data_IF_177807565918
#
_entry.id   IF_177807565918
#
_cell.length_a   1.000
_cell.length_b   1.000
_cell.length_c   1.000
_cell.angle_alpha   90.00
_cell.angle_beta   90.00
_cell.angle_gamma   90.00
#
_symmetry.space_group_name_H-M   'P 1'
#
loop_
_entity.id
_entity.type
_entity.pdbx_description
1 polymer ?
#
# COMPACT_ATOMS: atom_id res chain seq x y z
N UNK A 1 40.43 -11.79 6.41
CA UNK A 1 39.51 -10.91 5.99
C UNK A 1 39.67 -10.10 7.39
N UNK A 2 39.58 -8.62 7.28
CA UNK A 2 40.36 -7.60 8.39
C UNK A 2 39.16 -7.48 9.00
N UNK A 3 39.35 -7.00 10.32
CA UNK A 3 38.11 -6.43 11.43
C UNK A 3 37.97 -4.88 10.68
N UNK A 4 36.34 -4.35 10.68
CA UNK A 4 35.51 -3.18 9.71
C UNK A 4 36.54 -2.07 10.80
N UNK A 5 36.73 -2.39 12.47
CA UNK A 5 36.83 -1.06 12.59
C UNK A 5 38.39 -1.26 13.50
N UNK A 6 39.19 -1.73 13.11
CA UNK A 6 40.55 -2.79 13.42
C UNK A 6 41.00 -2.82 12.18
N UNK A 7 41.00 -1.78 11.06
CA UNK A 7 41.38 -2.31 9.71
C UNK A 7 42.92 -2.83 9.76
N UNK A 8 43.56 -3.06 10.90
CA UNK A 8 45.00 -4.01 10.50
C UNK A 8 45.18 -5.15 11.19
N UNK A 9 43.61 -5.43 11.75
CA UNK A 9 43.99 -7.18 12.39
C UNK A 9 43.13 -7.77 11.61
N UNK A 10 43.67 -9.06 11.66
CA UNK A 10 42.85 -10.57 10.66
C UNK A 10 41.86 -11.00 11.86
N UNK A 11 40.45 -10.86 10.97
CA UNK A 11 39.19 -12.02 12.45
C UNK A 11 39.93 -12.86 13.02
N UNK A 12 40.44 -13.77 12.22
CA UNK A 12 41.47 -14.93 12.52
C UNK A 12 42.27 -14.34 13.57
N UNK A 13 43.19 -13.74 13.76
CA UNK A 13 44.21 -12.93 14.93
C UNK A 13 43.69 -12.81 16.29
N UNK A 14 42.42 -12.45 15.76
CA UNK A 14 41.17 -11.97 16.89
C UNK A 14 40.75 -13.36 17.57
N UNK A 15 40.38 -13.74 16.62
CA UNK A 15 39.80 -15.20 17.03
C UNK A 15 40.86 -16.40 17.81
N UNK A 16 42.20 -16.64 17.13
CA UNK A 16 43.08 -16.67 18.04
C UNK A 16 44.21 -16.27 19.33
N UNK A 17 43.72 -14.75 19.23
CA UNK A 17 43.73 -14.04 20.84
C UNK A 17 43.28 -14.61 21.49
N UNK A 18 42.13 -14.65 21.48
CA UNK A 18 40.45 -14.89 22.51
C UNK A 18 40.72 -16.19 22.83
N UNK A 19 41.06 -17.10 22.10
CA UNK A 19 41.66 -18.87 22.88
C UNK A 19 42.05 -18.63 23.44
N UNK A 20 43.21 -17.89 23.09
CA UNK A 20 44.50 -17.97 23.99
C UNK A 20 44.81 -17.53 25.62
N UNK A 21 43.46 -16.76 25.35
CA UNK A 21 43.15 -15.93 27.03
C UNK A 21 42.99 -17.44 28.32
N UNK A 22 43.31 -17.47 28.88
CA UNK A 22 43.44 -18.41 29.82
C UNK A 22 42.41 -17.74 31.34
N UNK A 23 41.95 -16.70 31.34
CA UNK A 23 41.09 -15.62 32.00
C UNK A 23 39.47 -15.97 31.60
N UNK A 24 39.32 -16.95 30.79
CA UNK A 24 37.94 -16.39 30.21
C UNK A 24 37.76 -17.80 29.85
N UNK A 25 36.36 -18.06 30.44
CA UNK A 25 35.43 -19.83 30.09
C UNK A 25 35.13 -20.01 28.93
N UNK A 26 35.06 -21.26 28.11
CA UNK A 26 35.04 -21.80 26.72
C UNK A 26 33.47 -20.98 26.17
N UNK A 27 32.54 -21.31 26.89
CA UNK A 27 31.50 -20.16 26.96
C UNK A 27 31.14 -18.63 26.71
N UNK A 28 32.67 -18.17 26.91
CA UNK A 28 32.73 -16.77 27.39
C UNK A 28 33.38 -16.40 26.11
N UNK A 29 34.29 -17.08 25.79
CA UNK A 29 35.06 -16.73 24.27
C UNK A 29 34.67 -16.92 23.31
N UNK A 30 33.49 -17.87 23.05
CA UNK A 30 32.81 -18.39 22.30
C UNK A 30 31.51 -16.91 21.60
N UNK A 31 31.40 -16.71 22.94
CA UNK A 31 30.06 -15.28 23.36
C UNK A 31 30.93 -14.13 22.44
N UNK A 32 32.50 -13.78 22.56
CA UNK A 32 33.22 -12.56 22.40
C UNK A 32 33.71 -13.19 20.84
N UNK A 33 34.16 -14.32 20.34
CA UNK A 33 34.38 -14.68 18.71
C UNK A 33 33.07 -14.37 18.57
N UNK A 34 31.88 -14.68 18.65
CA UNK A 34 30.52 -14.57 17.92
C UNK A 34 30.03 -12.55 17.79
N UNK A 35 30.13 -12.50 18.90
CA UNK A 35 29.67 -10.84 18.62
C UNK A 35 30.36 -9.98 17.86
N UNK A 36 31.82 -10.39 17.97
CA UNK A 36 32.96 -9.63 17.33
C UNK A 36 32.66 -10.29 15.44
N UNK A 37 31.88 -11.58 15.14
CA UNK A 37 31.94 -12.02 13.91
C UNK A 37 31.00 -11.41 13.31
N UNK A 38 29.61 -10.88 14.49
CA UNK A 38 28.34 -10.61 13.72
C UNK A 38 28.54 -8.70 13.83
N UNK A 39 29.95 -8.50 14.28
CA UNK A 39 30.24 -7.17 14.78
C UNK A 39 30.75 -7.00 12.96
N UNK A 40 31.64 -7.54 12.03
CA UNK A 40 31.74 -7.86 11.20
C UNK A 40 31.26 -8.05 9.82
N UNK A 41 30.51 -8.92 10.05
CA UNK A 41 29.73 -9.77 8.68
C UNK A 41 28.75 -8.59 8.50
N UNK A 42 28.49 -8.33 6.97
CA UNK A 42 27.17 -8.29 6.25
C UNK A 42 26.01 -9.01 6.18
N UNK A 43 25.08 -9.25 6.69
CA UNK A 43 24.07 -9.97 6.33
C UNK A 43 22.67 -9.34 6.16
N UNK A 44 21.95 -9.96 5.32
CA UNK A 44 21.13 -9.37 4.85
C UNK A 44 19.99 -10.83 4.23
N UNK A 45 18.73 -10.59 4.85
CA UNK A 45 17.40 -11.46 4.23
C UNK A 45 16.52 -10.51 3.52
N UNK A 46 15.56 -11.03 2.74
CA UNK A 46 15.01 -10.35 2.02
C UNK A 46 13.68 -11.91 1.69
N UNK A 47 12.16 -11.09 2.07
CA UNK A 47 11.19 -12.01 1.81
C UNK A 47 10.30 -11.25 0.62
N UNK A 48 9.24 -11.63 0.11
CA UNK A 48 8.67 -10.95 -1.27
C UNK A 48 7.07 -12.10 -1.50
N UNK A 49 6.15 -11.75 -0.81
CA UNK A 49 4.53 -11.95 -1.68
C UNK A 49 4.53 -11.00 -2.70
N UNK A 50 3.83 -11.74 -3.61
CA UNK A 50 3.48 -11.25 -4.61
C UNK A 50 1.94 -11.97 -5.39
N UNK A 51 0.53 -11.47 -5.16
CA UNK A 51 -0.16 -11.66 -5.82
C UNK A 51 -1.08 -10.52 -6.34
N UNK A 52 -0.73 -10.44 -7.58
CA UNK A 52 -1.44 -9.92 -8.98
C UNK A 52 -2.76 -10.36 -9.24
N UNK A 53 -3.97 -9.46 -9.66
CA UNK A 53 -5.14 -9.81 -10.38
C UNK A 53 -5.87 -11.08 -10.08
N UNK A 54 -5.65 -11.15 -8.80
CA UNK A 54 -6.85 -12.26 -8.23
C UNK A 54 -8.34 -11.60 -8.22
N UNK A 55 -9.31 -12.63 -9.67
CA UNK A 55 -10.29 -12.33 -9.89
C UNK A 55 -11.18 -13.61 -9.91
N UNK A 56 -12.54 -13.36 -9.70
CA UNK A 56 -13.37 -14.53 -9.62
C UNK A 56 -14.10 -14.11 -11.05
N UNK A 57 -14.24 -15.24 -12.41
CA UNK A 57 -14.44 -14.89 -13.40
C UNK A 57 -15.82 -15.82 -13.75
N UNK A 58 -16.78 -16.00 -14.78
CA UNK A 58 -17.53 -17.19 -15.50
C UNK A 58 -18.52 -17.73 -14.45
N UNK A 59 -18.97 -16.75 -13.16
CA UNK A 59 -20.48 -17.02 -12.48
C UNK A 59 -21.38 -17.50 -13.05
N UNK A 60 -21.97 -18.70 -12.82
CA UNK A 60 -23.08 -19.28 -13.40
C UNK A 60 -24.82 -18.15 -12.90
N UNK A 61 -24.44 -17.74 -11.74
CA UNK A 61 -25.73 -16.88 -11.07
C UNK A 61 -25.65 -15.54 -11.54
N UNK A 62 -26.43 -14.75 -12.20
CA UNK A 62 -26.33 -13.41 -12.75
C UNK A 62 -26.37 -12.38 -11.43
N UNK A 63 -26.46 -12.70 -10.37
CA UNK A 63 -26.31 -11.84 -9.06
C UNK A 63 -24.56 -11.61 -9.10
N UNK A 64 -23.79 -12.93 -9.07
CA UNK A 64 -21.90 -13.11 -9.02
C UNK A 64 -21.95 -12.55 -9.98
N UNK A 65 -22.24 -12.16 -11.93
CA UNK A 65 -21.79 -11.98 -12.58
C UNK A 65 -21.77 -10.40 -12.39
N UNK A 66 -22.63 -9.95 -11.77
CA UNK A 66 -22.55 -8.04 -11.65
C UNK A 66 -21.90 -8.16 -10.70
N UNK A 67 -21.85 -8.72 -9.37
CA UNK A 67 -21.35 -8.06 -7.61
C UNK A 67 -19.69 -9.05 -7.94
N UNK A 68 -19.12 -10.13 -8.30
CA UNK A 68 -17.75 -10.94 -7.74
C UNK A 68 -17.27 -10.69 -8.66
N UNK A 69 -17.70 -10.64 -10.14
CA UNK A 69 -17.25 -11.44 -11.29
C UNK A 69 -16.36 -10.12 -11.94
N UNK A 70 -16.49 -9.40 -11.20
CA UNK A 70 -15.98 -7.39 -12.04
C UNK A 70 -14.92 -7.09 -10.63
N UNK A 71 -14.67 -8.20 -10.28
CA UNK A 71 -13.58 -7.33 -8.74
C UNK A 71 -12.60 -7.71 -8.80
N UNK A 72 -11.27 -7.17 -9.15
CA UNK A 72 -9.73 -7.74 -9.08
C UNK A 72 -9.50 -7.57 -7.94
N UNK A 73 -8.72 -8.08 -7.33
CA UNK A 73 -7.50 -8.06 -6.00
C UNK A 73 -6.21 -8.42 -6.77
N UNK A 74 -5.16 -7.17 -6.11
CA UNK A 74 -3.89 -7.45 -5.92
C UNK A 74 -3.21 -7.16 -4.47
N UNK A 75 -2.44 -7.92 -3.86
CA UNK A 75 -1.86 -7.78 -2.97
C UNK A 75 -0.34 -8.26 -2.99
N UNK A 76 0.92 -7.14 -2.32
CA UNK A 76 1.95 -7.50 -2.82
C UNK A 76 2.69 -7.18 -1.05
N UNK A 77 3.41 -7.74 -0.76
CA UNK A 77 3.98 -7.91 0.79
C UNK A 77 5.47 -7.90 0.10
N UNK A 78 6.38 -7.20 0.87
CA UNK A 78 8.16 -7.41 1.40
C UNK A 78 8.60 -7.01 2.06
N UNK A 79 9.22 -7.66 2.79
CA UNK A 79 10.15 -7.51 4.09
C UNK A 79 11.37 -7.65 3.78
N UNK A 80 12.77 -6.61 4.50
CA UNK A 80 14.11 -6.75 4.64
C UNK A 80 14.67 -7.00 6.26
N UNK A 81 15.47 -7.42 5.98
CA UNK A 81 16.17 -7.76 7.52
C UNK A 81 17.88 -7.49 7.27
N UNK A 82 18.47 -6.91 8.08
CA UNK A 82 20.01 -7.22 7.87
C UNK A 82 21.19 -6.29 8.59
N UNK A 83 22.03 -6.52 9.15
CA UNK A 83 23.16 -6.29 9.61
C UNK A 83 24.37 -5.60 8.90
N UNK A 84 25.14 -4.82 9.40
CA UNK A 84 26.15 -4.48 8.83
C UNK A 84 27.14 -3.87 9.75
N UNK A 85 28.72 -3.89 9.79
CA UNK A 85 29.40 -3.39 10.63
C UNK A 85 29.44 -2.35 11.05
N UNK A 86 28.58 -0.81 10.66
CA UNK A 86 28.12 0.31 11.27
C UNK A 86 26.72 0.11 11.88
N UNK A 87 26.05 -0.46 11.39
CA UNK A 87 24.39 -1.05 11.44
C UNK A 87 24.12 -2.01 12.54
N UNK A 88 23.74 -2.05 13.50
CA UNK A 88 23.27 -3.61 14.52
C UNK A 88 22.03 -3.90 13.66
N UNK A 89 21.11 -3.36 13.41
CA UNK A 89 19.86 -4.02 12.85
C UNK A 89 19.26 -2.72 12.09
N UNK A 90 18.78 -2.99 10.57
CA UNK A 90 17.93 -2.97 10.22
C UNK A 90 16.65 -3.43 9.13
N UNK A 91 15.77 -2.87 9.74
CA UNK A 91 14.45 -3.68 9.59
C UNK A 91 13.34 -2.85 8.14
N UNK A 92 13.25 -3.12 7.19
CA UNK A 92 11.80 -2.52 6.77
C UNK A 92 11.15 -3.65 5.84
N UNK A 93 9.31 -3.40 5.63
CA UNK A 93 8.63 -3.83 5.30
C UNK A 93 7.60 -3.04 4.48
N UNK A 94 7.12 -3.52 3.48
CA UNK A 94 6.08 -2.79 2.57
C UNK A 94 4.91 -3.39 2.12
N UNK A 95 4.09 -3.21 2.45
CA UNK A 95 2.30 -3.85 1.83
C UNK A 95 1.83 -3.16 0.95
N UNK A 96 1.43 -3.54 0.02
CA UNK A 96 0.72 -2.44 -1.25
C UNK A 96 -1.16 -3.55 -1.96
N UNK A 97 -1.95 -3.26 -1.01
CA UNK A 97 -2.95 -4.13 -1.53
C UNK A 97 -4.05 -3.06 -2.51
N UNK A 98 -4.60 -3.94 -2.70
CA UNK A 98 -5.87 -2.98 -3.94
C UNK A 98 -6.82 -4.04 -4.28
N UNK A 99 -8.05 -3.14 -4.86
CA UNK A 99 -9.60 -3.77 -5.13
C UNK A 99 -9.80 -3.00 -5.93
N UNK A 100 -10.05 -3.50 -6.84
CA UNK A 100 -10.75 -2.82 -7.90
C UNK A 100 -11.84 -3.55 -8.54
N UNK A 101 -13.31 -2.48 -8.96
CA UNK A 101 -14.51 -3.50 -9.19
C UNK A 101 -14.84 -2.61 -10.54
N UNK A 102 -14.94 -3.16 -11.74
CA UNK A 102 -15.52 -2.28 -13.13
C UNK A 102 -16.28 -3.61 -13.67
N UNK A 103 -17.65 -2.74 -13.84
CA UNK A 103 -18.88 -3.07 -14.54
C UNK A 103 -19.01 -2.31 -15.53
N UNK A 104 -19.15 -3.04 -17.08
CA UNK A 104 -19.54 -2.44 -17.84
C UNK A 104 -20.87 -3.10 -18.74
N UNK A 105 -21.36 -2.41 -19.07
CA UNK A 105 -22.87 -2.74 -19.17
C UNK A 105 -23.09 -2.92 -21.35
N UNK A 106 -22.87 -3.82 -21.71
CA UNK A 106 -22.41 -4.08 -23.01
C UNK A 106 -24.03 -3.72 -23.80
N UNK A 107 -25.35 -3.90 -23.26
CA UNK A 107 -26.67 -3.17 -24.21
C UNK A 107 -27.36 -2.55 -23.17
N UNK A 108 -26.60 -0.96 -23.20
CA UNK A 108 -27.26 0.15 -22.91
C UNK A 108 -28.22 0.27 -23.38
N UNK A 109 -29.84 -0.23 -22.15
CA UNK A 109 -31.11 0.28 -22.53
C UNK A 109 -31.23 1.85 -23.28
N UNK A 110 -32.32 1.65 -24.24
CA UNK A 110 -32.48 3.05 -24.80
C UNK A 110 -34.19 3.41 -24.63
N UNK A 111 -34.89 4.31 -24.13
CA UNK A 111 -36.10 4.33 -23.63
C UNK A 111 -36.44 5.78 -24.57
N UNK A 112 -37.45 5.30 -25.70
CA UNK A 112 -38.07 6.56 -26.33
C UNK A 112 -39.23 6.64 -25.70
N UNK A 113 -38.99 8.16 -24.27
CA UNK A 113 -40.56 8.20 -23.84
C UNK A 113 -41.79 8.97 -24.11
N UNK A 114 -41.05 9.79 -25.43
CA UNK A 114 -41.96 10.41 -26.58
C UNK A 114 -42.54 10.11 -27.65
N UNK A 115 -42.64 8.31 -27.42
CA UNK A 115 -42.95 7.56 -29.10
C UNK A 115 -44.76 7.60 -28.90
N UNK A 116 -45.27 8.49 -27.77
CA UNK A 116 -47.05 8.84 -28.31
C UNK A 116 -47.63 9.66 -28.93
N UNK A 117 -45.98 10.61 -29.29
CA UNK A 117 -45.88 11.91 -30.23
C UNK A 117 -45.59 11.78 -31.73
N UNK A 118 -45.58 10.42 -32.06
CA UNK A 118 -44.98 10.05 -33.35
C UNK A 118 -46.13 10.42 -34.21
N UNK A 119 -47.47 10.81 -34.19
CA UNK A 119 -48.79 11.11 -34.84
C UNK A 119 -48.98 12.98 -34.64
N UNK A 120 -48.60 13.78 -34.00
CA UNK A 120 -48.28 14.94 -33.65
C UNK A 120 -47.58 15.41 -34.64
N UNK A 121 -48.29 16.79 -35.38
CA UNK A 121 -47.66 17.56 -36.57
C UNK A 121 -46.94 18.57 -35.47
N UNK A 122 -46.02 18.92 -36.28
CA UNK A 122 -44.88 19.50 -36.04
C UNK A 122 -44.05 19.02 -34.30
N UNK A 123 -44.46 17.89 -33.49
CA UNK A 123 -43.90 17.72 -32.65
C UNK A 123 -43.87 15.72 -32.61
N UNK A 124 -43.66 15.49 -33.71
CA UNK A 124 -43.06 14.43 -34.12
C UNK A 124 -41.72 14.13 -33.90
N UNK A 125 -41.12 15.09 -34.21
CA UNK A 125 -39.04 15.24 -34.21
C UNK A 125 -39.04 14.79 -32.89
N UNK A 126 -39.67 14.64 -31.46
CA UNK A 126 -39.80 14.15 -30.29
C UNK A 126 -39.46 12.83 -30.08
N UNK A 127 -40.29 12.11 -30.54
CA UNK A 127 -40.13 10.66 -30.54
C UNK A 127 -39.07 9.82 -31.08
N UNK A 128 -38.18 11.01 -31.44
CA UNK A 128 -37.15 10.13 -32.06
C UNK A 128 -36.64 10.32 -30.76
N UNK A 129 -36.41 11.17 -29.46
CA UNK A 129 -35.29 10.80 -28.20
C UNK A 129 -35.24 9.85 -27.81
N UNK A 130 -34.13 9.55 -27.90
CA UNK A 130 -33.42 8.18 -27.10
C UNK A 130 -32.64 8.25 -25.57
N UNK A 131 -33.11 8.23 -24.55
CA UNK A 131 -32.54 8.77 -23.12
C UNK A 131 -32.24 7.10 -22.86
N UNK A 132 -30.60 6.52 -22.25
CA UNK A 132 -30.26 5.96 -21.49
C UNK A 132 -30.71 6.05 -19.65
N UNK A 133 -31.41 4.65 -19.76
CA UNK A 133 -31.60 5.06 -18.17
C UNK A 133 -30.78 4.02 -17.46
N UNK A 134 -29.51 3.62 -17.72
CA UNK A 134 -28.38 3.23 -16.93
C UNK A 134 -26.74 3.52 -18.04
N UNK A 135 -26.35 3.62 -16.71
CA UNK A 135 -24.64 4.02 -17.12
C UNK A 135 -23.94 2.88 -18.12
N UNK A 136 -23.47 3.38 -18.93
CA UNK A 136 -22.51 2.78 -19.81
C UNK A 136 -21.62 1.50 -18.86
N UNK A 137 -21.32 2.29 -18.18
CA UNK A 137 -19.79 1.61 -17.18
C UNK A 137 -19.67 2.23 -15.73
N UNK A 138 -19.62 1.30 -14.87
CA UNK A 138 -19.19 1.88 -13.05
C UNK A 138 -17.73 1.00 -12.98
N UNK A 139 -16.89 1.86 -12.50
CA UNK A 139 -15.33 1.90 -12.20
C UNK A 139 -15.46 2.25 -10.45
N UNK A 140 -14.70 1.36 -10.01
CA UNK A 140 -13.94 1.84 -8.36
C UNK A 140 -12.95 1.52 -7.95
N UNK A 141 -11.80 1.88 -7.50
CA UNK A 141 -11.08 1.17 -7.14
C UNK A 141 -10.45 1.81 -5.41
N UNK A 142 -10.04 0.83 -4.90
CA UNK A 142 -9.40 0.74 -3.66
C UNK A 142 -7.93 0.95 -3.55
N UNK A 143 -7.09 1.39 -3.10
CA UNK A 143 -5.14 1.14 -3.12
C UNK A 143 -4.68 1.92 -1.77
N UNK A 144 -4.12 0.69 -1.41
CA UNK A 144 -3.27 0.99 0.09
C UNK A 144 -2.13 1.17 -0.15
N UNK A 145 -1.28 1.42 0.27
CA UNK A 145 0.75 1.32 0.33
C UNK A 145 0.35 1.96 1.84
N UNK A 146 1.32 0.47 2.32
CA UNK A 146 1.86 1.03 4.04
C UNK A 146 3.46 0.53 3.75
N UNK A 147 4.21 1.15 4.47
CA UNK A 147 5.21 1.00 4.69
C UNK A 147 5.78 1.29 5.93
N UNK A 148 7.05 0.87 6.00
CA UNK A 148 7.80 0.62 7.59
C UNK A 148 9.58 0.30 7.22
N UNK A 149 10.21 1.47 8.04
CA UNK A 149 11.95 1.05 8.34
C UNK A 149 12.37 1.37 9.58
N UNK A 150 13.07 0.41 10.03
CA UNK A 150 13.87 0.95 11.20
C UNK A 150 15.38 0.82 11.47
N UNK A 151 16.29 1.95 11.62
CA UNK A 151 17.64 1.42 11.45
C UNK A 151 18.06 1.88 12.96
N UNK A 152 18.96 1.11 13.06
CA UNK A 152 20.09 1.60 14.41
C UNK A 152 21.32 1.33 14.19
N UNK A 153 21.95 2.91 14.84
CA UNK A 153 23.38 2.43 14.61
C UNK A 153 24.11 2.04 15.59
N UNK A 154 25.15 0.74 14.69
CA UNK A 154 26.18 0.43 16.12
C UNK A 154 26.93 1.22 16.92
N UNK A 155 27.10 0.88 18.35
CA UNK A 155 27.78 1.69 19.37
C UNK A 155 29.34 1.32 18.95
N UNK A 156 30.24 1.89 18.68
CA UNK A 156 31.54 1.59 18.57
C UNK A 156 32.20 1.50 20.41
N UNK A 157 32.27 1.56 21.03
CA UNK A 157 32.58 1.77 22.24
C UNK A 157 31.69 1.23 23.50
N UNK A 158 32.27 0.25 24.17
CA UNK A 158 31.45 -0.47 25.42
C UNK A 158 32.00 0.77 27.25
N UNK A 159 32.27 2.08 26.46
CA UNK A 159 32.20 2.84 27.60
C UNK A 159 31.17 2.96 28.58
N UNK A 160 30.78 3.05 29.62
CA UNK A 160 29.88 2.98 30.47
C UNK A 160 28.75 4.58 29.88
N UNK A 161 29.46 5.35 29.59
CA UNK A 161 29.19 7.10 29.03
C UNK A 161 29.15 7.02 27.36
N UNK A 162 29.06 5.68 26.67
CA UNK A 162 29.02 5.60 25.28
C UNK A 162 27.49 6.02 24.80
N UNK A 163 27.56 7.11 24.21
CA UNK A 163 26.38 7.89 23.36
C UNK A 163 25.21 6.56 22.62
N UNK A 164 24.42 6.25 23.24
CA UNK A 164 23.75 5.08 22.50
C UNK A 164 22.62 5.85 21.45
N UNK A 165 22.66 5.12 20.18
CA UNK A 165 22.36 5.97 18.93
C UNK A 165 20.57 5.61 19.35
N UNK A 166 20.18 6.53 19.08
CA UNK A 166 18.78 6.61 19.39
C UNK A 166 17.73 5.58 17.87
N UNK A 167 16.99 4.56 17.92
CA UNK A 167 16.15 4.15 16.75
C UNK A 167 15.56 5.22 15.76
N UNK A 168 16.16 4.80 14.26
CA UNK A 168 15.85 6.17 13.50
C UNK A 168 14.55 5.11 12.90
N UNK A 169 13.23 5.71 12.99
CA UNK A 169 12.25 4.78 12.51
C UNK A 169 11.31 5.79 11.44
N UNK A 170 10.91 5.11 10.18
CA UNK A 170 9.87 6.25 9.33
C UNK A 170 8.57 4.92 8.65
N UNK A 171 7.70 5.62 8.63
CA UNK A 171 6.57 4.67 8.43
C UNK A 171 5.35 5.68 7.58
N UNK A 172 4.79 5.01 6.66
CA UNK A 172 3.97 5.55 6.10
C UNK A 172 2.82 4.44 5.52
N UNK A 173 1.45 5.10 5.53
CA UNK A 173 0.12 4.71 5.26
C UNK A 173 -0.91 5.03 5.19
N UNK A 174 -0.57 5.08 3.35
CA UNK A 174 -1.94 5.91 2.33
C UNK A 174 -2.34 5.07 1.93
N UNK A 175 -3.69 5.65 1.50
CA UNK A 175 -4.97 5.06 0.80
C UNK A 175 -5.57 5.62 0.04
N UNK A 176 -5.95 5.38 -1.98
CA UNK A 176 -6.65 5.94 -2.59
C UNK A 176 -7.84 5.49 -3.13
N UNK A 177 -8.82 5.97 -3.26
CA UNK A 177 -10.08 5.87 -3.72
C UNK A 177 -10.67 6.11 -5.01
N UNK A 178 -10.79 5.45 -5.98
CA UNK A 178 -11.21 5.73 -7.19
C UNK A 178 -12.50 5.66 -7.52
N UNK A 179 -13.49 6.36 -8.17
CA UNK A 179 -14.81 6.42 -8.75
C UNK A 179 -14.85 6.94 -9.90
N UNK A 180 -15.45 6.42 -10.77
CA UNK A 180 -15.74 6.74 -12.45
C UNK A 180 -16.96 5.96 -12.70
N UNK A 181 -17.60 6.83 -13.26
CA UNK A 181 -19.30 6.60 -14.12
C UNK A 181 -19.13 7.43 -15.58
N UNK A 182 -19.44 6.45 -15.90
CA UNK A 182 -20.32 6.70 -17.75
C UNK A 182 -21.42 6.32 -18.01
N UNK A 183 -21.52 7.54 -18.43
CA UNK A 183 -23.57 7.49 -18.73
C UNK A 183 -23.55 8.55 -20.21
N UNK A 184 -24.63 7.40 -21.40
CA UNK A 184 -24.99 8.07 -22.11
C UNK A 184 -26.42 8.55 -22.39
N UNK A 185 -26.46 10.15 -22.11
CA UNK A 185 -27.86 10.23 -21.44
C UNK A 185 -28.75 10.40 -22.82
N UNK A 186 -28.03 10.10 -24.41
CA UNK A 186 -28.34 9.97 -25.67
C UNK A 186 -27.60 9.57 -26.12
N UNK A 187 -27.35 8.48 -26.91
CA UNK A 187 -26.60 8.29 -27.90
C UNK A 187 -25.44 9.33 -28.68
N UNK A 188 -26.15 11.13 -28.32
CA UNK A 188 -25.29 12.37 -29.02
C UNK A 188 -24.09 13.05 -27.84
N UNK A 189 -25.33 12.57 -26.43
CA UNK A 189 -24.66 12.87 -25.36
C UNK A 189 -24.01 11.86 -24.56
N UNK A 190 -22.66 11.61 -24.33
CA UNK A 190 -22.14 10.49 -23.46
C UNK A 190 -21.57 11.80 -22.71
N UNK A 191 -21.72 11.53 -21.17
CA UNK A 191 -21.35 12.01 -19.90
C UNK A 191 -20.48 10.95 -19.43
N UNK A 192 -19.49 11.66 -18.61
CA UNK A 192 -18.31 11.25 -17.81
C UNK A 192 -17.90 11.71 -16.69
N UNK A 193 -18.23 11.11 -15.46
CA UNK A 193 -17.60 11.34 -14.07
C UNK A 193 -16.87 10.83 -13.36
N UNK A 194 -15.43 11.28 -13.18
CA UNK A 194 -14.54 10.61 -12.17
C UNK A 194 -13.97 11.20 -11.12
N UNK A 195 -13.67 10.75 -10.25
CA UNK A 195 -12.99 11.27 -8.86
C UNK A 195 -12.11 10.82 -8.03
N UNK A 196 -11.08 11.31 -7.74
CA UNK A 196 -10.16 10.53 -7.15
C UNK A 196 -9.82 11.13 -5.88
N UNK A 197 -9.12 10.33 -4.62
CA UNK A 197 -8.99 10.92 -3.22
C UNK A 197 -8.27 10.12 -2.84
N UNK A 198 -6.83 11.15 -2.82
CA UNK A 198 -5.55 10.14 -1.52
C UNK A 198 -5.68 10.60 -0.21
N UNK A 199 -5.70 9.81 1.10
CA UNK A 199 -5.67 10.00 2.24
C UNK A 199 -4.41 9.60 2.74
N UNK A 200 -4.05 10.08 4.27
CA UNK A 200 -2.55 9.83 4.49
C UNK A 200 -3.40 9.34 5.68
N UNK A 201 -3.11 8.22 6.45
CA UNK A 201 -3.03 7.73 7.79
C UNK A 201 -1.94 6.91 8.60
N UNK A 202 -0.73 7.49 8.42
CA UNK A 202 0.31 7.00 8.77
C UNK A 202 0.77 7.18 9.89
N UNK A 203 0.14 8.50 10.91
CA UNK A 203 0.38 8.78 12.40
C UNK A 203 -0.83 7.96 13.20
N UNK A 204 -2.20 8.09 12.33
CA UNK A 204 -3.00 7.33 13.37
C UNK A 204 -2.85 5.64 13.52
N UNK A 205 -1.84 5.19 12.80
CA UNK A 205 -1.25 4.15 12.97
C UNK A 205 -0.71 3.24 13.44
N UNK A 206 0.22 4.71 14.63
CA UNK A 206 1.09 4.23 15.58
C UNK A 206 0.79 4.07 16.88
N UNK A 207 1.32 3.39 17.93
CA UNK A 207 1.29 3.90 19.10
C UNK A 207 2.55 4.29 20.00
N UNK A 208 3.18 4.17 21.01
CA UNK A 208 4.11 4.97 21.22
C UNK A 208 5.09 3.38 21.99
N UNK A 209 6.05 3.01 21.66
CA UNK A 209 6.51 1.79 21.94
C UNK A 209 7.11 2.24 23.58
N UNK A 210 6.78 2.85 24.56
CA UNK A 210 7.00 2.97 25.56
C UNK A 210 8.38 2.78 26.09
N UNK A 211 9.12 2.89 25.46
CA UNK A 211 10.93 3.10 25.90
C UNK A 211 11.37 4.21 26.32
N UNK A 212 12.26 3.81 27.54
CA UNK A 212 13.10 5.24 27.73
C UNK A 212 14.55 5.68 27.24
N UNK A 213 15.27 6.58 27.59
CA UNK A 213 16.17 7.21 27.16
C UNK A 213 16.39 7.67 25.43
N UNK A 214 17.20 7.21 25.17
CA UNK A 214 17.98 7.18 23.42
C UNK A 214 16.62 7.06 22.95
N UNK A 215 15.80 5.95 23.09
CA UNK A 215 14.61 5.54 22.03
C UNK A 215 13.22 5.68 22.40
N UNK A 216 13.25 6.99 23.66
CA UNK A 216 12.02 7.43 24.19
C UNK A 216 10.93 7.83 23.00
N UNK A 217 11.45 8.45 21.81
CA UNK A 217 10.81 8.41 20.64
C UNK A 217 9.96 7.73 19.36
N UNK A 218 10.52 6.11 20.27
CA UNK A 218 10.25 5.05 19.28
C UNK A 218 9.07 4.51 19.45
N UNK A 219 8.58 4.05 18.22
CA UNK A 219 6.87 3.98 18.33
C UNK A 219 6.79 2.17 17.42
N UNK A 220 5.73 1.79 17.73
CA UNK A 220 5.15 0.47 17.02
C UNK A 220 3.83 0.74 16.12
N UNK A 221 4.20 0.75 14.51
CA UNK A 221 2.91 0.38 14.17
C UNK A 221 2.03 -0.47 14.22
N UNK A 222 0.72 0.13 14.71
CA UNK A 222 -0.41 -0.86 14.69
C UNK A 222 -0.83 -2.27 14.06
N UNK A 223 -1.35 -3.50 13.70
CA UNK A 223 -1.63 -3.79 12.46
C UNK A 223 -2.69 -3.41 12.05
N UNK A 224 -2.22 -3.86 10.43
CA UNK A 224 -3.00 -2.74 9.74
C UNK A 224 -4.62 -3.49 9.31
N UNK A 225 -4.78 -4.56 10.01
CA UNK A 225 -6.31 -5.15 10.04
C UNK A 225 -7.27 -4.20 11.46
N UNK A 226 -6.36 -4.15 12.31
CA UNK A 226 -6.73 -3.07 13.39
C UNK A 226 -6.84 -1.87 13.27
N UNK A 227 -6.57 -1.23 12.14
CA UNK A 227 -6.33 0.35 12.11
C UNK A 227 -7.50 0.37 10.84
N UNK A 228 -7.58 -0.47 10.21
CA UNK A 228 -8.76 -0.98 9.00
C UNK A 228 -10.36 -0.96 9.72
N UNK A 229 -9.85 -1.52 10.40
CA UNK A 229 -11.17 -1.99 11.77
C UNK A 229 -11.68 -0.60 12.49
N UNK A 230 -10.86 0.40 12.90
CA UNK A 230 -10.97 1.24 13.17
C UNK A 230 -11.48 2.57 12.75
N UNK A 231 -11.23 2.47 11.79
CA UNK A 231 -11.64 3.29 10.00
C UNK A 231 -13.28 3.08 9.74
N UNK A 232 -13.13 1.93 9.94
CA UNK A 232 -14.87 1.05 9.54
C UNK A 232 -15.85 1.30 10.58
N UNK A 233 -15.23 1.40 12.24
CA UNK A 233 -15.70 2.02 13.33
C UNK A 233 -16.21 3.20 13.24
N UNK A 234 -15.90 4.44 12.47
CA UNK A 234 -15.76 5.70 12.43
C UNK A 234 -14.73 6.13 13.92
N UNK A 235 -13.93 5.43 14.13
CA UNK A 235 -12.86 5.47 15.70
C UNK A 235 -11.85 6.80 14.68
N UNK A 236 -11.76 6.50 13.44
CA UNK A 236 -10.12 7.31 12.73
C UNK A 236 -10.93 7.46 11.85
N UNK A 237 -10.59 9.32 11.84
CA UNK A 237 -10.97 10.05 10.45
C UNK A 237 -9.96 10.48 9.85
N UNK A 238 -9.50 10.03 8.61
CA UNK A 238 -8.22 9.89 7.69
C UNK A 238 -8.33 11.08 7.32
N UNK A 239 -6.96 11.85 7.07
CA UNK A 239 -6.88 13.02 6.73
C UNK A 239 -7.09 12.85 5.35
N UNK A 240 -7.58 13.63 4.56
CA UNK A 240 -7.80 13.70 3.56
C UNK A 240 -6.48 14.71 2.72
N UNK A 241 -5.60 13.94 1.72
CA UNK A 241 -4.52 14.55 1.15
C UNK A 241 -4.58 15.50 0.16
N UNK A 242 -5.47 14.52 -0.80
CA UNK A 242 -5.95 15.39 -1.86
C UNK A 242 -7.20 15.06 -2.68
N UNK A 243 -7.89 15.58 -3.46
CA UNK A 243 -9.16 15.75 -3.99
C UNK A 243 -9.61 15.91 -5.50
N UNK A 244 -9.35 15.01 -5.98
CA UNK A 244 -9.82 15.69 -8.12
C UNK A 244 -10.89 15.11 -8.25
N UNK A 245 -12.12 15.93 -9.01
CA UNK A 245 -13.30 15.10 -10.08
C UNK A 245 -12.89 15.86 -10.91
N UNK A 246 -13.21 15.33 -12.18
CA UNK A 246 -13.80 15.56 -13.77
C UNK A 246 -15.07 14.89 -14.23
N UNK A 247 -15.58 15.96 -15.08
CA UNK A 247 -17.23 15.79 -15.30
C UNK A 247 -16.69 16.20 -16.95
N UNK A 248 -17.54 15.47 -17.60
CA UNK A 248 -17.01 15.70 -19.03
C UNK A 248 -18.37 15.29 -19.77
N UNK A 249 -18.78 15.83 -20.11
CA UNK A 249 -20.23 15.70 -21.28
C UNK A 249 -19.74 16.41 -22.90
N UNK A 250 -20.02 15.25 -24.00
CA UNK A 250 -19.69 15.80 -25.13
C UNK A 250 -21.29 15.86 -25.94
N UNK A 251 -21.38 16.81 -26.94
CA UNK A 251 -22.69 16.87 -27.81
C UNK A 251 -21.98 16.24 -29.63
N UNK A 252 -22.79 15.37 -30.03
CA UNK A 252 -22.09 14.83 -31.04
C UNK A 252 -23.78 14.64 -31.71
N UNK A 253 -23.91 15.82 -32.25
CA UNK A 253 -25.05 15.63 -33.08
C UNK A 253 -25.09 14.73 -34.06
N UNK A 254 -26.28 14.23 -34.67
CA UNK A 254 -26.38 12.95 -35.37
C UNK A 254 -26.09 13.69 -37.27
N UNK A 255 -24.71 14.00 -37.34
CA UNK A 255 -25.14 14.50 -38.79
C UNK A 255 -24.87 13.94 -39.82
N UNK A 256 -25.80 13.57 -40.41
CA UNK A 256 -26.28 12.70 -41.11
C UNK A 256 -27.20 11.32 -41.10
N UNK A 257 -28.29 10.87 -41.31
CA UNK A 257 -28.49 9.42 -41.79
C UNK A 257 -29.97 9.65 -42.30
#
# INVERSE_FOLDING_TARGET
>A
EFLPTQGDIRFREFESAVQAREDLNDSEKDALIQDRLESTQTVSESFSINLPNISKKNSTSPLMQYTVDNITMSYNYNTASGSSPDITKRENWATNASIAYGLSFRNVKLVRPFRFMEEVPVAGALSEIRLGVMPSSVNMSLSGSRSYGETRRRQLSNAADAIQFALQQTHTFNYNTSFGLNYNLTPGIPLSYSSNSAYDIGQQALRSANLTGADSLAYEPIPTFDVIKDMVSDTLSPRRNSFSESYSAAWLPPINR
#
